data_IF_063719221896
#
_entry.id   IF_063719221896
#
_cell.length_a   1.000
_cell.length_b   1.000
_cell.length_c   1.000
_cell.angle_alpha   90.00
_cell.angle_beta   90.00
_cell.angle_gamma   90.00
#
_symmetry.space_group_name_H-M   'P 1'
#
loop_
_entity.id
_entity.type
_entity.pdbx_description
1 polymer ?
#
# COMPACT_ATOMS: atom_id res chain seq x y z
N UNK A 1 15.32 10.50 0.12
CA UNK A 1 13.62 10.78 -0.10
C UNK A 1 13.56 9.54 -0.69
N UNK A 2 12.26 8.94 -0.77
CA UNK A 2 10.99 7.56 -1.63
C UNK A 2 10.15 8.00 -1.80
N UNK A 3 10.14 8.37 -3.10
CA UNK A 3 8.17 8.29 -3.22
C UNK A 3 7.96 7.88 -4.48
N UNK A 4 6.82 7.58 -4.75
CA UNK A 4 6.49 7.56 -5.97
C UNK A 4 5.32 7.89 -6.72
N UNK A 5 4.97 8.43 -7.59
CA UNK A 5 3.91 9.21 -8.08
C UNK A 5 2.85 8.30 -9.25
N UNK A 6 1.57 9.50 -9.02
CA UNK A 6 0.58 8.69 -10.20
C UNK A 6 1.03 7.99 -11.19
N UNK A 7 2.11 8.13 -12.15
CA UNK A 7 2.62 8.10 -13.29
C UNK A 7 3.72 6.76 -12.94
N UNK A 8 3.83 6.47 -11.89
CA UNK A 8 4.69 4.77 -11.53
C UNK A 8 5.82 5.42 -11.17
N UNK A 9 6.34 6.77 -11.21
CA UNK A 9 7.58 7.18 -11.57
C UNK A 9 8.25 7.41 -9.99
N UNK A 10 9.46 7.15 -9.73
CA UNK A 10 10.02 6.63 -8.47
C UNK A 10 10.69 8.20 -8.61
N UNK A 11 10.98 8.78 -7.38
CA UNK A 11 11.42 9.93 -6.74
C UNK A 11 12.50 9.45 -5.72
N UNK A 12 14.06 9.18 -6.00
CA UNK A 12 14.70 8.33 -4.89
C UNK A 12 15.97 9.28 -4.97
N UNK A 13 16.40 9.34 -3.55
CA UNK A 13 17.77 9.62 -3.22
C UNK A 13 19.02 9.01 -3.27
N UNK A 14 19.43 8.35 -4.61
CA UNK A 14 19.96 7.22 -5.15
C UNK A 14 21.46 6.95 -4.19
N UNK A 15 22.35 7.96 -3.61
CA UNK A 15 23.49 7.64 -2.96
C UNK A 15 22.76 7.32 -1.37
N UNK A 16 22.09 8.31 -1.16
CA UNK A 16 21.22 7.61 0.54
C UNK A 16 21.17 6.37 0.56
N UNK A 17 20.20 5.81 -0.42
CA UNK A 17 20.13 4.19 -0.98
C UNK A 17 21.62 3.26 -1.04
N UNK A 18 22.24 3.62 -1.75
CA UNK A 18 23.27 2.92 -1.90
C UNK A 18 24.41 2.76 -0.55
N UNK A 19 24.16 4.12 0.80
CA UNK A 19 24.87 4.16 1.69
C UNK A 19 24.21 3.02 2.46
N UNK A 20 22.70 3.16 2.89
CA UNK A 20 22.24 1.94 3.81
C UNK A 20 21.97 0.88 3.25
N UNK A 21 22.41 0.28 1.75
CA UNK A 21 22.37 -1.19 1.46
C UNK A 21 23.89 -1.56 1.95
N UNK A 22 24.98 -0.74 1.77
CA UNK A 22 26.29 -0.92 2.07
C UNK A 22 26.11 -1.44 3.65
N UNK A 23 25.83 -1.26 4.43
CA UNK A 23 25.44 -1.72 5.94
C UNK A 23 25.28 -3.61 5.94
N UNK A 24 24.71 -3.88 4.72
CA UNK A 24 24.39 -5.44 4.62
C UNK A 24 23.45 -5.90 5.78
N UNK A 25 22.75 -4.97 5.95
CA UNK A 25 21.40 -5.16 6.50
C UNK A 25 20.27 -5.39 6.26
N UNK A 26 18.83 -6.14 6.31
CA UNK A 26 17.73 -5.56 5.29
C UNK A 26 17.14 -4.74 5.27
N UNK A 27 17.11 -4.29 4.47
CA UNK A 27 16.86 -2.48 3.92
C UNK A 27 15.13 -2.58 3.39
N UNK A 28 14.36 -1.73 4.59
CA UNK A 28 12.70 -1.84 4.18
C UNK A 28 12.67 -0.44 3.93
N UNK A 29 11.78 0.08 2.78
CA UNK A 29 11.68 1.27 2.49
C UNK A 29 9.77 2.08 2.79
N UNK A 30 9.92 2.80 3.45
CA UNK A 30 8.46 3.19 3.24
C UNK A 30 7.88 4.01 1.83
N UNK A 31 7.39 3.50 1.93
CA UNK A 31 6.39 3.56 0.62
C UNK A 31 5.21 5.28 0.53
N UNK A 32 5.84 5.94 0.35
CA UNK A 32 5.20 7.41 0.42
C UNK A 32 4.95 7.54 -1.44
N UNK A 33 3.99 8.25 -1.07
CA UNK A 33 3.16 8.91 -2.17
C UNK A 33 3.02 10.57 -1.97
N UNK A 34 3.43 11.05 -3.58
CA UNK A 34 3.36 12.70 -3.33
C UNK A 34 2.15 13.30 -2.45
N UNK A 35 0.70 12.39 -2.87
CA UNK A 35 -0.22 12.54 -2.89
C UNK A 35 -1.22 12.26 -1.38
N UNK A 36 -0.17 11.25 -0.56
CA UNK A 36 -0.65 11.02 0.73
C UNK A 36 -1.48 9.61 0.48
N UNK A 37 -2.29 10.05 1.42
CA UNK A 37 -3.59 9.04 1.11
C UNK A 37 -4.77 9.03 0.22
N UNK A 38 -4.75 10.07 -0.63
CA UNK A 38 -5.81 10.11 -1.91
C UNK A 38 -4.84 9.42 -3.07
N UNK A 39 -3.62 9.06 -2.62
CA UNK A 39 -3.12 8.42 -3.91
C UNK A 39 -3.53 7.03 -3.73
N UNK A 40 -3.66 6.57 -2.88
CA UNK A 40 -4.65 4.93 -2.54
C UNK A 40 -6.08 4.79 -2.70
N UNK A 41 -6.75 5.88 -3.00
CA UNK A 41 -8.20 6.14 -3.06
C UNK A 41 -8.21 6.12 -4.79
N UNK A 42 -7.12 6.46 -5.73
CA UNK A 42 -6.95 6.99 -6.97
C UNK A 42 -6.26 5.94 -7.43
N UNK A 43 -5.67 5.27 -7.01
CA UNK A 43 -4.84 3.68 -7.56
C UNK A 43 -5.51 2.98 -7.61
N UNK A 44 -6.00 1.98 -6.12
CA UNK A 44 -6.58 0.58 -5.67
C UNK A 44 -7.87 1.10 -6.51
N UNK A 45 -8.31 0.37 -7.32
CA UNK A 45 -9.49 -0.07 -8.22
C UNK A 45 -10.02 -1.62 -8.24
N UNK A 46 -10.91 -2.05 -8.34
CA UNK A 46 -10.96 -3.59 -8.95
C UNK A 46 -10.63 -3.60 -9.85
N UNK A 47 -9.89 -5.30 -9.95
CA UNK A 47 -9.84 -5.87 -10.75
C UNK A 47 -8.42 -5.08 -11.84
N UNK A 48 -7.69 -4.49 -11.16
CA UNK A 48 -6.95 -3.63 -11.82
C UNK A 48 -4.83 -4.23 -11.95
N UNK A 49 -5.00 -4.57 -12.60
CA UNK A 49 -3.03 -4.42 -12.68
C UNK A 49 -2.39 -3.02 -12.48
N UNK A 50 -1.56 -3.00 -11.51
CA UNK A 50 -1.29 -1.76 -10.56
C UNK A 50 0.57 -1.88 -11.31
N UNK A 51 0.42 -1.12 -12.37
CA UNK A 51 1.80 -1.02 -13.08
C UNK A 51 3.32 -0.51 -11.94
N UNK A 52 3.20 0.18 -10.67
CA UNK A 52 4.07 0.55 -10.06
C UNK A 52 4.74 -0.41 -9.31
N UNK A 53 3.68 -1.81 -9.16
CA UNK A 53 4.05 -2.87 -8.61
C UNK A 53 5.18 -3.68 -8.72
N UNK A 54 5.23 -3.64 -10.15
CA UNK A 54 6.39 -4.02 -11.29
C UNK A 54 7.35 -3.13 -10.97
N UNK A 55 7.08 -1.53 -10.97
CA UNK A 55 8.25 -0.83 -11.01
C UNK A 55 9.35 -0.93 -9.61
N UNK A 56 8.26 -0.69 -8.31
CA UNK A 56 9.04 -1.12 -6.95
C UNK A 56 9.37 -2.54 -6.97
N UNK A 57 9.11 -3.72 -7.82
CA UNK A 57 9.56 -4.87 -7.69
C UNK A 57 11.46 -4.93 -8.35
N UNK A 58 10.92 -4.31 -9.30
CA UNK A 58 12.13 -4.38 -10.52
C UNK A 58 13.08 -3.45 -9.88
N UNK A 59 12.77 -2.14 -8.84
CA UNK A 59 13.57 -0.69 -7.98
C UNK A 59 14.30 -2.03 -7.03
N UNK A 60 13.24 -2.82 -6.50
CA UNK A 60 13.59 -3.64 -5.25
C UNK A 60 15.02 -4.61 -5.63
N UNK A 61 15.05 -5.13 -6.30
CA UNK A 61 15.74 -6.45 -7.14
C UNK A 61 16.91 -5.77 -7.59
N UNK A 62 17.45 -4.27 -8.23
CA UNK A 62 18.27 -3.83 -8.58
C UNK A 62 18.99 -3.76 -7.27
N UNK A 63 18.54 -2.66 -6.48
CA UNK A 63 19.13 -1.98 -5.33
C UNK A 63 19.03 -2.88 -4.08
N UNK A 64 19.42 -4.29 -3.83
CA UNK A 64 19.18 -4.97 -2.83
C UNK A 64 18.44 -4.53 -2.04
N UNK A 65 17.02 -4.03 -2.37
CA UNK A 65 16.06 -4.01 -1.22
C UNK A 65 15.44 -5.12 -0.48
N UNK A 66 15.02 -5.50 0.76
CA UNK A 66 14.71 -6.52 0.84
C UNK A 66 12.88 -6.14 1.13
N UNK A 67 12.41 -5.36 1.60
CA UNK A 67 10.62 -4.75 1.32
C UNK A 67 10.39 -3.28 1.55
N UNK A 68 9.30 -2.94 1.65
CA UNK A 68 8.64 -2.03 1.29
C UNK A 68 7.36 -1.95 2.64
N UNK A 69 7.45 -0.80 3.33
CA UNK A 69 6.55 -0.63 4.33
C UNK A 69 5.20 0.14 3.42
N UNK A 70 4.05 -0.19 3.62
CA UNK A 70 3.15 0.27 3.33
C UNK A 70 2.53 1.67 4.08
N UNK A 71 2.66 2.77 4.27
CA UNK A 71 2.30 3.51 4.85
C UNK A 71 0.75 4.40 4.07
N UNK A 72 0.26 5.24 5.04
CA UNK A 72 -0.60 6.32 4.41
C UNK A 72 -1.73 5.41 3.60
N UNK A 73 -2.45 4.40 4.43
CA UNK A 73 -3.17 3.96 3.98
C UNK A 73 -4.52 4.45 4.01
N UNK A 74 -4.71 4.81 4.72
CA UNK A 74 -5.87 5.95 6.01
C UNK A 74 -5.31 7.10 5.91
N UNK A 75 -6.39 8.20 5.90
CA UNK A 75 -6.57 9.64 5.66
C UNK A 75 -6.51 10.17 7.07
N UNK A 76 -4.77 10.96 7.07
CA UNK A 76 -4.58 11.78 8.71
C UNK A 76 -4.92 13.36 7.57
N UNK A 77 -5.52 13.93 7.61
CA UNK A 77 -6.22 15.44 7.11
C UNK A 77 -6.52 15.60 8.60
N UNK A 78 -6.29 16.99 9.05
CA UNK A 78 -6.30 17.51 9.95
C UNK A 78 -7.82 17.59 10.45
N UNK A 79 -8.76 17.21 10.10
CA UNK A 79 -9.93 17.29 10.59
C UNK A 79 -10.41 15.95 11.10
N UNK A 80 -10.72 15.96 12.12
CA UNK A 80 -10.76 14.89 13.00
C UNK A 80 -11.55 13.89 12.81
N UNK A 81 -12.13 13.37 11.43
CA UNK A 81 -12.93 12.31 11.03
C UNK A 81 -11.67 11.48 10.20
N UNK A 82 -11.46 10.49 10.87
CA UNK A 82 -10.96 9.31 9.38
C UNK A 82 -11.41 8.99 8.67
N UNK A 83 -11.44 9.47 6.96
CA UNK A 83 -12.37 9.38 5.98
C UNK A 83 -11.73 8.20 5.58
N UNK A 84 -12.66 6.60 5.76
CA UNK A 84 -12.31 5.24 5.24
C UNK A 84 -13.12 5.78 3.70
N UNK A 85 -12.21 5.02 3.01
CA UNK A 85 -11.93 5.05 1.69
C UNK A 85 -12.58 3.44 1.04
N UNK A 86 -13.65 3.64 0.67
CA UNK A 86 -14.46 1.97 0.55
C UNK A 86 -13.67 1.00 -0.73
N UNK A 87 -13.24 1.69 -1.74
CA UNK A 87 -11.96 1.20 -2.15
C UNK A 87 -11.02 0.61 -1.71
N UNK A 88 -9.83 1.23 -0.75
CA UNK A 88 -8.78 0.06 0.07
C UNK A 88 -8.69 -0.72 0.64
N UNK A 89 -9.58 -1.07 1.59
CA UNK A 89 -9.24 -2.38 2.03
C UNK A 89 -9.65 -3.60 0.49
N UNK A 90 -11.02 -3.45 0.11
CA UNK A 90 -11.16 -4.42 -0.39
C UNK A 90 -9.92 -4.94 -1.72
N UNK A 91 -9.68 -3.70 -2.43
CA UNK A 91 -8.38 -3.86 -3.20
C UNK A 91 -7.10 -4.17 -2.92
N UNK A 92 -6.45 -3.81 -1.41
CA UNK A 92 -5.42 -3.91 -0.87
C UNK A 92 -4.62 -5.25 -0.93
N UNK A 93 -5.74 -6.45 -0.81
CA UNK A 93 -4.69 -7.71 -1.09
C UNK A 93 -4.49 -7.95 -2.49
N UNK A 94 -5.45 -7.72 -3.38
CA UNK A 94 -4.78 -7.63 -5.21
C UNK A 94 -4.26 -7.23 -5.32
N UNK A 95 -3.23 -5.50 -4.78
CA UNK A 95 -2.07 -4.80 -4.73
C UNK A 95 -1.03 -5.11 -3.95
N UNK A 96 -0.89 -6.10 -3.18
CA UNK A 96 -0.18 -6.68 -1.84
C UNK A 96 0.38 -8.09 -3.14
N UNK A 97 -0.40 -8.71 -2.98
CA UNK A 97 -0.33 -9.98 -4.07
C UNK A 97 0.78 -9.61 -5.82
N UNK A 98 0.29 -8.80 -5.87
CA UNK A 98 0.89 -8.05 -7.60
C UNK A 98 2.33 -7.48 -6.77
N UNK A 99 2.58 -6.36 -5.79
CA UNK A 99 3.72 -5.91 -5.15
C UNK A 99 4.54 -7.24 -4.44
N UNK A 100 3.64 -8.09 -4.20
CA UNK A 100 4.89 -9.45 -3.74
C UNK A 100 4.83 -10.15 -5.32
N UNK A 101 4.51 -10.50 -6.16
CA UNK A 101 4.87 -11.14 -7.39
C UNK A 101 5.53 -12.58 -6.58
N UNK A 102 6.40 -13.09 -7.60
CA UNK A 102 7.48 -13.95 -7.48
C UNK A 102 8.35 -13.73 -6.28
N UNK A 103 8.41 -12.82 -5.57
CA UNK A 103 9.84 -12.02 -4.83
C UNK A 103 9.57 -12.48 -3.46
N UNK A 104 10.66 -12.43 -2.83
CA UNK A 104 10.96 -12.53 -1.45
C UNK A 104 10.94 -11.42 -0.66
N UNK A 105 10.47 -10.67 -1.36
CA UNK A 105 9.84 -9.08 -0.36
C UNK A 105 8.95 -9.01 0.71
N UNK A 106 9.82 -8.31 1.82
CA UNK A 106 8.84 -8.46 2.97
C UNK A 106 8.04 -7.38 2.98
N UNK A 107 6.60 -7.17 2.90
CA UNK A 107 5.52 -6.29 2.88
C UNK A 107 4.90 -6.17 4.22
N UNK A 108 5.54 -4.60 4.82
CA UNK A 108 4.32 -4.40 5.83
C UNK A 108 3.65 -3.47 5.70
N UNK A 109 2.40 -3.18 6.46
CA UNK A 109 1.15 -2.64 6.74
C UNK A 109 1.12 -1.68 7.68
N UNK A 110 1.88 0.07 7.69
CA UNK A 110 0.90 0.75 8.70
C UNK A 110 0.34 0.47 8.85
N UNK A 111 -0.37 -0.20 10.24
CA UNK A 111 -2.00 0.10 10.86
C UNK A 111 -2.01 1.20 12.00
N UNK A 112 -2.63 2.38 11.72
CA UNK A 112 -3.19 3.07 12.73
C UNK A 112 -3.27 2.23 14.28
N UNK A 113 -3.27 2.47 15.71
CA UNK A 113 -3.63 2.00 16.81
C UNK A 113 -4.93 2.14 16.96
N UNK A 114 -6.14 3.51 16.56
CA UNK A 114 -7.24 3.97 16.57
C UNK A 114 -7.94 3.25 15.61
N UNK A 115 -8.13 2.06 16.78
CA UNK A 115 -9.45 0.98 15.82
C UNK A 115 -10.23 1.90 14.78
N UNK A 116 -10.22 1.88 13.45
CA UNK A 116 -11.40 2.17 12.38
C UNK A 116 -12.55 1.64 13.05
N UNK A 117 -13.08 2.68 13.67
CA UNK A 117 -14.57 2.60 13.86
C UNK A 117 -15.25 2.40 12.41
N UNK A 118 -15.04 0.73 12.09
CA UNK A 118 -15.72 0.54 11.14
C UNK A 118 -17.73 0.62 11.58
N UNK A 119 -18.40 1.66 11.41
CA UNK A 119 -19.89 1.29 11.39
C UNK A 119 -20.57 0.33 10.32
N UNK A 120 -20.19 -0.82 10.79
CA UNK A 120 -20.84 -1.97 10.19
C UNK A 120 -22.51 -2.13 10.39
N UNK A 121 -22.49 -0.63 9.10
CA UNK A 121 -24.20 -1.45 8.75
C UNK A 121 -24.48 -2.62 7.90
N UNK A 122 -25.04 -3.78 8.68
CA UNK A 122 -25.05 -4.91 8.33
C UNK A 122 -25.98 -4.79 6.79
N UNK A 123 -24.82 -5.53 5.97
CA UNK A 123 -26.05 -5.59 4.49
C UNK A 123 -24.73 -7.03 4.08
N UNK A 124 -25.20 -8.08 3.66
CA UNK A 124 -25.94 -9.30 3.65
C UNK A 124 -25.95 -10.57 4.08
N UNK A 125 -26.39 -11.16 4.89
CA UNK A 125 -26.57 -12.52 5.55
C UNK A 125 -27.98 -12.79 4.50
N UNK A 126 -28.26 -12.39 3.70
CA UNK A 126 -29.16 -13.14 2.57
C UNK A 126 -29.17 -14.50 2.91
N UNK A 127 -29.11 -15.65 3.92
CA UNK A 127 -29.15 -17.01 3.58
C UNK A 127 -30.44 -16.98 3.42
N UNK A 128 -31.03 -17.70 2.60
CA UNK A 128 -32.35 -18.66 1.58
C UNK A 128 -32.52 -19.38 3.20
N UNK A 129 -33.94 -18.61 3.41
CA UNK A 129 -35.12 -19.86 3.87
C UNK A 129 -36.18 -19.71 3.44
N UNK A 130 -36.66 -20.50 2.50
CA UNK A 130 -37.78 -20.87 1.87
C UNK A 130 -38.77 -21.79 2.78
N UNK A 131 -39.64 -21.50 3.17
CA UNK A 131 -40.86 -22.44 3.66
C UNK A 131 -41.98 -20.78 4.40
N UNK A 132 -43.26 -20.31 3.77
CA UNK A 132 -44.23 -21.36 3.71
C UNK A 132 -45.02 -21.33 2.15
#
# INVERSE_FOLDING_TARGET
RFSIDLKSRLNIDKELIQQVVALKKPVILELNHETRSAHWGSLLKPSKQYKETKVLRDFASANNISGFLIAELFVDDDNTFLQFNPNVGPNLPCYISQLKGDSNLIIGLGIPPYGILIKNTCVCCGLYSRTD
#
